data_IF_209137519513
#
_entry.id   IF_209137519513
#
_cell.length_a   1.000
_cell.length_b   1.000
_cell.length_c   1.000
_cell.angle_alpha   90.00
_cell.angle_beta   90.00
_cell.angle_gamma   90.00
#
_symmetry.space_group_name_H-M   'P 1'
#
loop_
_entity.id
_entity.type
_entity.pdbx_description
1 polymer ?
#
# COMPACT_ATOMS: atom_id res chain seq x y z
N UNK A 1 17.80 8.87 7.04
CA UNK A 1 17.82 10.07 5.89
C UNK A 1 17.97 8.83 4.37
N UNK A 2 16.89 8.69 3.31
CA UNK A 2 17.17 8.26 2.23
C UNK A 2 18.11 9.28 1.42
N UNK A 3 19.35 8.21 1.35
CA UNK A 3 20.42 9.28 0.05
C UNK A 3 19.68 8.72 -0.84
N UNK A 4 19.91 9.52 -2.21
CA UNK A 4 19.56 9.21 -3.60
C UNK A 4 20.56 8.40 -4.14
N UNK A 5 20.16 7.11 -4.48
CA UNK A 5 20.89 6.45 -5.24
C UNK A 5 22.43 6.79 -5.95
N UNK A 6 21.63 7.81 -6.91
CA UNK A 6 22.60 8.69 -7.55
C UNK A 6 23.40 9.90 -6.86
N UNK A 7 23.56 9.93 -5.45
CA UNK A 7 24.21 11.10 -4.78
C UNK A 7 25.67 10.70 -4.70
N UNK A 8 26.21 11.92 -5.55
CA UNK A 8 27.59 11.77 -5.71
C UNK A 8 28.57 12.37 -4.32
N UNK A 9 28.11 12.81 -3.68
CA UNK A 9 28.68 13.45 -2.39
C UNK A 9 27.79 13.07 -1.52
N UNK A 10 27.96 11.79 -0.97
CA UNK A 10 27.32 11.11 0.29
C UNK A 10 28.27 11.39 1.40
N UNK A 11 27.64 10.96 2.27
CA UNK A 11 28.56 11.37 3.91
C UNK A 11 29.71 10.73 4.11
N UNK A 12 30.01 9.47 3.78
CA UNK A 12 31.30 8.95 3.08
C UNK A 12 32.49 9.80 2.81
N UNK A 13 31.18 10.46 1.34
CA UNK A 13 32.67 11.11 0.55
C UNK A 13 32.98 12.59 1.08
N UNK A 14 31.80 13.26 1.77
CA UNK A 14 32.35 14.35 2.62
C UNK A 14 33.13 14.79 3.51
N UNK A 15 33.01 13.44 4.43
CA UNK A 15 34.40 12.89 5.13
C UNK A 15 35.62 12.66 4.78
N UNK A 16 36.12 11.77 3.81
CA UNK A 16 36.90 11.78 2.73
C UNK A 16 38.08 13.19 2.23
N UNK A 17 36.54 13.73 1.74
CA UNK A 17 37.07 15.34 1.40
C UNK A 17 38.06 15.89 2.78
N UNK A 18 37.09 16.41 3.77
CA UNK A 18 36.91 16.75 4.94
C UNK A 18 38.31 16.32 5.32
N UNK A 19 38.89 15.03 5.20
CA UNK A 19 40.10 14.68 5.73
C UNK A 19 41.16 14.61 5.36
N UNK A 20 41.04 14.69 3.65
CA UNK A 20 42.30 14.91 2.64
C UNK A 20 42.49 16.45 2.87
N UNK A 21 41.92 17.58 3.05
CA UNK A 21 42.34 18.50 3.00
C UNK A 21 42.89 18.92 5.07
N UNK A 22 42.38 18.11 6.01
CA UNK A 22 43.02 18.67 6.93
C UNK A 22 43.94 18.22 7.70
N UNK A 23 44.77 16.65 6.88
CA UNK A 23 45.60 16.08 6.59
C UNK A 23 46.86 16.47 5.95
N UNK A 24 46.36 17.74 5.12
CA UNK A 24 47.08 18.16 3.48
C UNK A 24 47.39 17.81 2.80
N UNK A 25 46.67 16.98 2.45
CA UNK A 25 46.66 15.89 0.99
C UNK A 25 46.37 16.48 0.18
N UNK A 26 45.35 17.56 0.13
CA UNK A 26 44.67 18.24 -0.94
C UNK A 26 44.62 19.51 -0.43
N UNK A 27 45.08 21.25 -1.35
CA UNK A 27 44.50 22.24 -1.11
C UNK A 27 42.62 22.34 -1.07
N UNK A 28 42.11 22.84 -0.86
CA UNK A 28 40.60 23.26 -0.90
C UNK A 28 40.35 23.64 -2.57
N UNK A 29 41.12 24.28 -2.79
CA UNK A 29 41.16 24.63 -4.35
C UNK A 29 41.23 23.00 -5.00
N UNK A 30 41.98 22.35 -5.06
CA UNK A 30 41.93 20.93 -5.18
C UNK A 30 41.09 19.93 -4.78
N UNK A 31 40.46 20.00 -3.49
CA UNK A 31 39.48 19.55 -3.31
C UNK A 31 38.12 19.57 -4.63
N UNK A 32 37.82 21.22 -4.32
CA UNK A 32 36.94 21.42 -4.87
C UNK A 32 36.61 21.26 -6.45
N UNK A 33 37.85 20.38 -7.03
CA UNK A 33 38.08 20.22 -8.19
C UNK A 33 37.79 18.65 -8.30
N UNK A 34 38.37 18.03 -7.58
CA UNK A 34 38.20 16.50 -7.59
C UNK A 34 36.97 16.28 -7.09
N UNK A 35 36.07 16.52 -5.74
CA UNK A 35 35.20 16.44 -5.58
C UNK A 35 33.91 16.94 -6.38
N UNK A 36 33.84 17.79 -6.95
CA UNK A 36 32.75 18.55 -8.02
C UNK A 36 32.06 19.31 -7.24
N UNK A 37 32.63 20.10 -6.54
CA UNK A 37 31.88 21.27 -5.50
C UNK A 37 32.64 22.39 -5.61
N UNK A 38 32.21 23.96 -4.82
CA UNK A 38 33.27 24.87 -4.61
C UNK A 38 33.92 24.81 -3.37
N UNK A 39 35.34 25.57 -4.11
CA UNK A 39 35.46 26.15 -2.49
C UNK A 39 34.97 26.22 -1.13
N UNK A 40 34.13 27.02 -1.10
CA UNK A 40 33.30 27.14 -0.26
C UNK A 40 32.58 26.33 0.03
N UNK A 41 32.09 25.47 -0.20
CA UNK A 41 31.60 23.99 0.26
C UNK A 41 32.21 23.00 0.80
N UNK A 42 33.64 23.04 0.66
CA UNK A 42 34.52 22.35 0.80
C UNK A 42 35.28 23.19 1.93
N UNK A 43 35.55 24.15 2.63
CA UNK A 43 35.35 25.12 3.50
C UNK A 43 34.46 24.82 4.65
N UNK A 44 33.17 24.74 4.23
CA UNK A 44 32.23 24.40 5.04
C UNK A 44 32.04 22.86 5.76
N UNK A 45 32.44 22.14 5.03
CA UNK A 45 32.70 21.07 5.15
C UNK A 45 33.53 20.45 6.26
N UNK A 46 34.94 21.11 5.62
CA UNK A 46 36.17 20.72 7.01
C UNK A 46 35.84 21.36 8.19
N UNK A 47 34.76 22.99 8.16
CA UNK A 47 34.89 23.47 9.30
C UNK A 47 33.80 22.54 9.96
N UNK A 48 32.62 22.32 9.24
CA UNK A 48 31.88 21.25 9.95
C UNK A 48 32.44 19.92 10.19
N UNK A 49 33.18 19.00 9.81
CA UNK A 49 34.15 18.22 10.39
C UNK A 49 34.91 18.28 11.77
N UNK A 50 35.79 19.67 11.81
CA UNK A 50 36.25 19.93 12.97
C UNK A 50 35.40 19.61 13.98
N UNK A 51 34.37 20.25 13.87
CA UNK A 51 33.48 20.70 14.94
C UNK A 51 32.53 19.44 15.64
N UNK A 52 32.31 18.79 14.38
CA UNK A 52 30.99 17.35 14.84
C UNK A 52 31.81 16.00 14.27
N UNK A 53 32.93 15.87 13.71
CA UNK A 53 33.56 14.76 13.31
C UNK A 53 32.65 14.25 12.29
N UNK A 54 32.87 12.72 12.00
CA UNK A 54 31.71 11.86 10.94
C UNK A 54 30.23 12.39 10.99
N UNK A 55 29.99 12.31 12.01
CA UNK A 55 28.47 13.18 12.75
C UNK A 55 28.26 14.17 11.95
N UNK A 56 28.72 15.31 11.82
CA UNK A 56 28.77 16.25 11.00
C UNK A 56 28.04 16.49 9.40
N UNK A 57 28.81 15.29 8.56
CA UNK A 57 28.86 14.50 7.43
C UNK A 57 27.92 14.43 6.93
N UNK A 58 26.46 14.20 7.73
CA UNK A 58 24.78 13.78 7.27
C UNK A 58 24.18 15.29 6.88
N UNK A 59 23.24 14.84 6.16
CA UNK A 59 22.59 16.59 5.77
C UNK A 59 21.44 16.54 6.92
N UNK A 60 21.76 18.02 6.88
CA UNK A 60 21.37 18.97 7.81
C UNK A 60 19.66 19.07 7.68
N UNK A 61 18.41 18.49 8.39
CA UNK A 61 17.19 18.96 7.86
C UNK A 61 17.10 20.81 6.98
N UNK A 62 16.48 20.81 5.84
CA UNK A 62 16.56 22.13 5.11
C UNK A 62 15.30 23.22 5.89
N UNK A 63 14.62 22.54 6.75
CA UNK A 63 13.61 22.66 7.27
C UNK A 63 13.67 24.03 8.35
N UNK A 64 13.06 24.77 8.20
CA UNK A 64 13.41 26.07 9.21
C UNK A 64 13.05 25.76 10.39
N UNK A 65 14.16 25.95 11.65
CA UNK A 65 13.81 25.61 12.81
C UNK A 65 12.86 26.72 13.76
N UNK A 66 11.75 27.17 12.96
CA UNK A 66 11.11 28.29 13.13
C UNK A 66 9.87 28.28 12.38
N UNK A 67 8.79 28.16 12.45
CA UNK A 67 7.60 27.76 11.75
C UNK A 67 6.44 29.01 12.30
N UNK A 68 6.27 29.81 12.17
CA UNK A 68 5.13 30.99 12.83
C UNK A 68 3.88 30.55 12.56
N UNK A 69 3.45 30.26 11.59
CA UNK A 69 2.19 29.27 10.92
C UNK A 69 1.88 27.84 12.05
N UNK A 70 2.78 27.20 12.21
CA UNK A 70 2.81 26.01 12.84
C UNK A 70 1.62 26.23 13.88
N UNK A 71 0.60 24.90 13.83
CA UNK A 71 -0.36 24.79 14.76
C UNK A 71 0.27 24.86 16.48
N UNK A 72 -0.74 25.51 17.64
CA UNK A 72 0.23 25.97 18.79
C UNK A 72 -0.25 23.90 19.16
N UNK A 73 0.79 24.07 19.98
CA UNK A 73 0.80 22.74 20.72
C UNK A 73 -0.63 21.84 21.43
N UNK A 74 -1.38 23.02 22.09
CA UNK A 74 -2.34 22.65 22.82
C UNK A 74 -3.79 23.14 21.99
N UNK A 75 -3.58 23.45 20.65
CA UNK A 75 -4.60 22.93 19.61
C UNK A 75 -4.43 21.76 19.09
N UNK A 76 -3.14 21.35 18.93
CA UNK A 76 -3.17 20.19 18.68
C UNK A 76 -3.84 18.77 19.48
N UNK A 77 -3.29 18.86 20.48
CA UNK A 77 -3.74 17.86 22.10
C UNK A 77 -5.05 18.12 21.63
N UNK A 78 -5.47 18.99 22.01
CA UNK A 78 -7.31 19.35 21.68
C UNK A 78 -7.73 18.49 20.46
N UNK A 79 -7.24 18.58 19.27
CA UNK A 79 -7.67 17.77 18.36
C UNK A 79 -7.21 16.43 18.95
N UNK A 80 -6.61 16.01 19.42
CA UNK A 80 -6.22 14.55 19.69
C UNK A 80 -6.94 13.70 20.58
N UNK A 81 -7.32 14.97 21.58
CA UNK A 81 -7.84 14.43 22.79
C UNK A 81 -9.95 14.15 21.85
N UNK A 82 -10.31 15.01 21.32
CA UNK A 82 -11.50 15.13 20.46
C UNK A 82 -11.56 13.61 19.94
N UNK A 83 -10.71 13.55 19.07
CA UNK A 83 -10.77 12.26 18.27
C UNK A 83 -10.45 11.31 18.88
N UNK A 84 -9.95 11.24 20.06
CA UNK A 84 -9.62 9.58 21.00
C UNK A 84 -11.21 9.48 21.62
N UNK A 85 -12.20 10.75 21.86
CA UNK A 85 -13.90 10.60 22.02
C UNK A 85 -14.55 10.30 21.12
N UNK A 86 -13.61 9.63 19.36
CA UNK A 86 -14.52 8.99 18.39
C UNK A 86 -15.19 10.26 17.91
N UNK A 87 -14.79 11.80 17.50
CA UNK A 87 -15.31 12.81 16.79
C UNK A 87 -14.81 12.60 15.48
N UNK A 88 -15.73 12.90 14.75
CA UNK A 88 -15.37 12.91 12.87
C UNK A 88 -13.98 14.18 12.65
N UNK A 89 -13.60 14.13 12.21
CA UNK A 89 -12.52 14.99 11.34
C UNK A 89 -13.38 16.59 11.04
N UNK A 90 -14.58 16.30 10.63
CA UNK A 90 -15.24 17.70 10.66
C UNK A 90 -15.57 18.16 11.71
N UNK A 91 -15.92 17.38 12.50
CA UNK A 91 -17.05 17.95 13.22
C UNK A 91 -16.04 18.71 14.71
N UNK A 92 -14.26 18.16 14.58
CA UNK A 92 -13.47 18.36 15.51
C UNK A 92 -12.94 19.99 14.71
N UNK A 93 -13.01 20.19 13.03
CA UNK A 93 -12.35 21.21 12.45
C UNK A 93 -13.45 22.54 13.05
N UNK A 94 -14.68 22.22 13.01
CA UNK A 94 -15.83 23.28 13.57
C UNK A 94 -15.60 23.61 14.97
N UNK A 95 -15.59 23.08 15.99
CA UNK A 95 -15.14 22.73 17.26
C UNK A 95 -14.46 23.70 17.36
N UNK A 96 -13.09 23.20 16.93
CA UNK A 96 -11.75 23.85 17.16
C UNK A 96 -11.54 24.82 16.79
N UNK A 97 -12.43 25.58 15.56
CA UNK A 97 -12.14 26.57 14.76
C UNK A 97 -11.26 26.76 13.89
N UNK A 98 -10.40 25.50 13.66
CA UNK A 98 -9.54 25.28 12.54
C UNK A 98 -10.27 24.27 11.17
N UNK A 99 -8.82 25.17 10.37
CA UNK A 99 -8.97 24.22 8.96
C UNK A 99 -9.31 22.56 8.97
N UNK A 100 -10.08 21.72 7.92
CA UNK A 100 -10.31 20.01 8.12
C UNK A 100 -8.76 19.97 7.69
N UNK A 101 -7.97 20.75 6.81
CA UNK A 101 -6.67 20.16 6.37
C UNK A 101 -5.90 19.85 7.32
N UNK A 102 -5.40 20.87 8.51
CA UNK A 102 -5.16 21.29 9.49
C UNK A 102 -5.37 20.20 10.49
N UNK A 103 -7.20 19.61 11.05
CA UNK A 103 -7.04 18.47 11.40
C UNK A 103 -6.23 17.39 11.15
N UNK A 104 -6.73 17.04 9.79
CA UNK A 104 -6.03 15.86 9.11
C UNK A 104 -4.53 15.33 9.01
N UNK A 105 -3.48 17.27 8.99
CA UNK A 105 -2.40 16.76 8.92
C UNK A 105 -1.64 16.45 10.70
N UNK A 106 -2.81 17.14 11.50
CA UNK A 106 -2.51 16.90 13.10
C UNK A 106 -2.67 14.80 13.17
N UNK A 107 -3.65 15.17 13.18
CA UNK A 107 -4.53 12.81 13.29
C UNK A 107 -3.55 12.39 12.48
N UNK A 108 -2.87 13.08 11.52
CA UNK A 108 -1.94 11.94 10.14
C UNK A 108 -0.58 11.99 11.37
N UNK A 109 -0.43 13.31 12.06
CA UNK A 109 0.98 12.94 12.83
C UNK A 109 1.26 12.34 13.80
N UNK A 110 -0.14 12.15 14.74
CA UNK A 110 -0.31 11.55 16.03
C UNK A 110 -0.93 10.24 15.30
N UNK A 111 -0.77 9.39 14.22
CA UNK A 111 -1.35 7.89 13.60
C UNK A 111 -2.80 7.90 14.25
N UNK A 112 -4.02 8.77 13.95
CA UNK A 112 -5.06 9.22 14.63
C UNK A 112 -6.40 9.16 13.37
N UNK A 113 -5.88 8.90 12.10
CA UNK A 113 -6.21 8.79 10.69
C UNK A 113 -7.60 8.08 10.69
N UNK A 114 -7.06 6.96 11.03
CA UNK A 114 -7.97 5.92 10.49
C UNK A 114 -9.33 5.60 11.96
N UNK A 115 -10.64 5.21 11.87
CA UNK A 115 -11.28 4.57 12.81
C UNK A 115 -10.01 3.38 13.84
N UNK A 116 -9.31 2.45 12.95
CA UNK A 116 -8.57 1.26 13.56
C UNK A 116 -7.40 1.97 14.40
N UNK A 117 -7.30 3.51 14.27
CA UNK A 117 -6.03 3.83 14.79
C UNK A 117 -6.48 4.18 16.32
N UNK A 118 -7.52 4.94 16.26
CA UNK A 118 -8.57 5.12 17.98
C UNK A 118 -8.66 3.37 18.37
N UNK A 119 -9.52 2.76 18.11
CA UNK A 119 -9.58 1.51 18.27
C UNK A 119 -9.23 0.03 17.46
N UNK A 120 -7.86 -0.28 18.35
CA UNK A 120 -7.17 -1.96 17.93
C UNK A 120 -8.35 -2.97 17.04
N UNK A 121 -8.49 -3.20 16.65
CA UNK A 121 -9.55 -4.34 16.23
C UNK A 121 -8.80 -5.21 17.54
N UNK A 122 -10.26 -5.59 18.18
CA UNK A 122 -10.26 -7.02 18.95
C UNK A 122 -9.53 -7.95 18.50
N UNK A 123 -8.61 -9.10 19.14
CA UNK A 123 -7.94 -10.02 18.66
C UNK A 123 -8.94 -11.10 17.98
N UNK A 124 -8.78 -12.08 16.77
CA UNK A 124 -10.18 -12.63 16.64
C UNK A 124 -10.09 -13.90 17.25
N UNK A 125 -11.17 -13.99 18.40
CA UNK A 125 -11.06 -15.28 19.28
C UNK A 125 -11.75 -16.69 18.00
N UNK A 126 -11.00 -17.35 17.98
CA UNK A 126 -11.04 -18.37 17.36
C UNK A 126 -11.75 -20.05 17.91
N UNK A 127 -12.36 -20.15 17.76
CA UNK A 127 -13.32 -21.42 18.21
C UNK A 127 -12.96 -22.62 17.70
N UNK A 128 -11.86 -22.81 18.30
CA UNK A 128 -11.01 -24.48 18.14
C UNK A 128 -11.62 -25.48 18.98
N UNK A 129 -11.89 -26.45 18.78
CA UNK A 129 -12.10 -27.87 19.33
C UNK A 129 -11.48 -29.08 19.64
N UNK A 130 -11.24 -30.12 20.40
CA UNK A 130 -9.67 -30.98 20.32
C UNK A 130 -10.12 -31.83 19.37
N UNK A 131 -11.52 -32.52 19.89
CA UNK A 131 -12.27 -33.22 18.87
C UNK A 131 -13.12 -33.11 17.81
N UNK A 132 -13.17 -33.81 16.55
CA UNK A 132 -14.07 -33.46 15.46
C UNK A 132 -15.33 -33.66 15.56
N UNK A 133 -16.64 -33.38 15.74
CA UNK A 133 -17.69 -33.21 16.04
C UNK A 133 -17.70 -32.07 17.73
N UNK A 134 -16.99 -31.64 17.99
CA UNK A 134 -17.58 -31.15 19.68
C UNK A 134 -17.86 -29.69 18.66
N UNK A 135 -17.62 -29.27 17.90
CA UNK A 135 -18.72 -27.86 17.37
C UNK A 135 -18.79 -28.37 15.55
N UNK A 136 -19.80 -28.35 15.60
CA UNK A 136 -20.50 -28.17 14.10
C UNK A 136 -20.63 -26.92 13.73
N UNK A 137 -20.17 -26.18 12.63
CA UNK A 137 -20.03 -24.57 12.10
C UNK A 137 -21.48 -24.73 11.00
N UNK A 138 -22.63 -24.08 10.87
CA UNK A 138 -23.51 -24.48 9.86
C UNK A 138 -23.25 -22.76 9.57
N UNK A 139 -22.96 -22.71 7.98
CA UNK A 139 -23.06 -21.78 7.26
C UNK A 139 -24.29 -21.65 6.80
N UNK A 140 -25.29 -20.75 6.34
CA UNK A 140 -26.40 -20.78 5.74
C UNK A 140 -26.62 -19.19 4.79
N UNK A 141 -25.93 -19.88 3.41
CA UNK A 141 -25.72 -19.09 2.49
C UNK A 141 -27.01 -18.93 1.68
N UNK A 142 -27.44 -17.69 1.91
CA UNK A 142 -29.03 -16.80 1.22
C UNK A 142 -28.04 -16.50 -0.25
N UNK A 143 -28.96 -17.14 -1.49
CA UNK A 143 -28.21 -16.55 -2.92
C UNK A 143 -29.66 -16.23 -3.86
N UNK A 144 -29.05 -15.48 -4.18
CA UNK A 144 -30.28 -14.33 -5.39
C UNK A 144 -30.53 -15.54 -6.38
N UNK A 145 -31.93 -15.90 -6.62
CA UNK A 145 -32.21 -16.74 -7.83
C UNK A 145 -31.79 -16.04 -8.94
N UNK A 146 -31.32 -16.60 -9.67
CA UNK A 146 -31.59 -16.15 -11.07
C UNK A 146 -32.68 -16.75 -11.93
N UNK A 147 -33.45 -15.73 -12.91
CA UNK A 147 -34.38 -16.53 -13.77
C UNK A 147 -33.84 -15.90 -15.09
N UNK A 148 -32.79 -15.03 -15.38
CA UNK A 148 -32.33 -14.45 -17.03
C UNK A 148 -30.90 -14.30 -16.31
N UNK A 149 -30.30 -14.54 -17.73
CA UNK A 149 -28.54 -14.65 -18.31
C UNK A 149 -28.39 -12.84 -17.52
N UNK A 150 -27.32 -13.13 -16.35
CA UNK A 150 -27.04 -11.55 -16.21
C UNK A 150 -25.77 -10.61 -17.18
N UNK A 151 -25.33 -9.49 -16.80
CA UNK A 151 -24.87 -8.73 -17.72
C UNK A 151 -23.65 -9.10 -17.65
N UNK A 152 -22.74 -9.66 -17.39
CA UNK A 152 -21.44 -10.25 -16.94
C UNK A 152 -21.38 -11.20 -18.37
N UNK A 153 -22.27 -11.90 -18.77
CA UNK A 153 -22.60 -12.57 -19.97
C UNK A 153 -23.16 -11.70 -21.60
N UNK A 154 -24.46 -11.06 -20.63
CA UNK A 154 -24.93 -10.42 -21.57
C UNK A 154 -24.92 -8.94 -22.46
N UNK A 155 -23.56 -8.50 -21.63
CA UNK A 155 -23.25 -7.04 -21.63
C UNK A 155 -23.90 -5.88 -21.19
N UNK A 156 -25.28 -5.81 -20.90
CA UNK A 156 -26.09 -5.21 -21.06
C UNK A 156 -26.76 -4.99 -19.54
N UNK A 157 -26.58 -4.22 -18.57
CA UNK A 157 -26.38 -3.73 -17.01
C UNK A 157 -28.29 -3.72 -17.14
N UNK A 158 -29.22 -3.71 -17.82
CA UNK A 158 -30.46 -3.40 -17.63
C UNK A 158 -30.91 -4.61 -18.04
N UNK A 159 -30.74 -5.43 -18.89
CA UNK A 159 -31.31 -6.58 -18.88
C UNK A 159 -30.97 -8.14 -18.33
N UNK A 160 -29.92 -7.88 -17.41
CA UNK A 160 -29.67 -8.91 -16.31
C UNK A 160 -29.97 -8.76 -14.75
N UNK A 161 -31.51 -7.83 -14.81
CA UNK A 161 -31.86 -7.88 -13.59
C UNK A 161 -32.71 -9.40 -13.51
N UNK A 162 -32.93 -10.04 -12.16
CA UNK A 162 -33.97 -11.37 -12.24
C UNK A 162 -35.01 -10.69 -10.65
N UNK A 163 -35.52 -9.59 -11.15
CA UNK A 163 -36.88 -9.23 -10.52
C UNK A 163 -37.67 -10.30 -9.44
N UNK A 164 -37.70 -10.34 -8.67
CA UNK A 164 -38.66 -11.52 -8.14
C UNK A 164 -38.72 -12.43 -8.13
N UNK A 165 -37.46 -13.18 -8.65
CA UNK A 165 -36.69 -14.33 -8.45
C UNK A 165 -36.82 -15.24 -7.36
N UNK A 166 -36.88 -14.43 -6.42
CA UNK A 166 -36.88 -15.27 -4.84
C UNK A 166 -35.30 -15.01 -4.53
N UNK A 167 -35.03 -16.33 -3.63
CA UNK A 167 -34.23 -16.76 -2.78
C UNK A 167 -33.95 -17.89 -2.97
N UNK A 168 -32.72 -18.29 -3.13
CA UNK A 168 -32.45 -20.52 -2.46
C UNK A 168 -31.25 -19.99 -1.61
N UNK A 169 -31.28 -21.03 -0.95
CA UNK A 169 -30.23 -21.21 0.50
C UNK A 169 -29.51 -22.33 0.62
N UNK A 170 -28.29 -22.41 0.78
CA UNK A 170 -26.89 -23.26 0.46
C UNK A 170 -26.81 -23.27 2.20
N UNK A 171 -27.39 -24.53 2.77
CA UNK A 171 -26.91 -24.87 3.67
C UNK A 171 -25.68 -25.85 4.10
N UNK A 172 -24.39 -24.98 4.55
CA UNK A 172 -22.95 -26.17 4.55
C UNK A 172 -23.03 -26.34 5.62
N UNK A 173 -22.63 -27.73 6.33
CA UNK A 173 -22.09 -27.51 7.80
C UNK A 173 -20.32 -28.68 7.92
N UNK A 174 -19.71 -28.00 8.55
CA UNK A 174 -18.18 -28.54 8.94
C UNK A 174 -17.99 -28.40 10.12
N UNK A 175 -16.86 -29.65 10.41
CA UNK A 175 -16.13 -29.84 12.16
C UNK A 175 -15.19 -28.84 11.36
N UNK A 176 -14.43 -28.12 12.62
CA UNK A 176 -13.55 -27.35 12.85
C UNK A 176 -12.54 -28.00 13.71
N UNK A 177 -11.54 -29.19 13.24
CA UNK A 177 -10.74 -29.67 14.10
C UNK A 177 -9.41 -28.50 14.11
N UNK A 178 -8.94 -28.50 15.51
CA UNK A 178 -7.28 -27.63 15.90
C UNK A 178 -6.70 -28.60 14.86
N UNK A 179 -5.62 -27.21 13.89
CA UNK A 179 -4.88 -27.78 12.74
C UNK A 179 -3.93 -28.30 13.53
N UNK A 180 -3.64 -29.32 13.35
CA UNK A 180 -2.41 -30.03 14.11
C UNK A 180 -0.83 -29.61 13.21
N UNK A 181 0.19 -29.23 13.77
CA UNK A 181 1.27 -28.41 13.57
C UNK A 181 2.04 -29.20 12.08
N UNK A 182 1.66 -30.10 12.09
CA UNK A 182 2.83 -30.85 10.75
C UNK A 182 1.30 -31.41 9.55
N UNK A 183 1.10 -30.02 8.50
CA UNK A 183 0.96 -30.72 7.21
C UNK A 183 1.14 -29.19 6.15
N UNK A 184 2.78 -29.73 6.20
CA UNK A 184 3.13 -28.57 4.62
C UNK A 184 1.77 -28.06 3.68
N UNK A 185 1.40 -26.70 3.43
CA UNK A 185 0.67 -26.36 2.60
C UNK A 185 0.73 -27.38 1.21
N UNK A 186 -0.26 -27.38 0.72
CA UNK A 186 -0.19 -27.97 -0.82
C UNK A 186 0.19 -26.58 -1.18
N UNK A 187 0.78 -26.23 -2.59
CA UNK A 187 0.43 -25.44 -2.55
C UNK A 187 -0.67 -25.17 -3.98
N UNK A 188 -1.89 -24.37 -3.66
CA UNK A 188 -2.44 -24.07 -4.12
C UNK A 188 -2.10 -23.29 -5.74
N UNK A 189 -2.91 -24.90 -7.15
CA UNK A 189 -2.39 -24.44 -8.29
C UNK A 189 -3.36 -23.66 -8.77
N UNK A 190 -2.90 -22.43 -9.29
CA UNK A 190 -4.32 -21.23 -9.49
C UNK A 190 -4.48 -21.58 -11.16
N UNK A 191 -5.65 -22.33 -11.47
CA UNK A 191 -5.58 -22.06 -12.75
C UNK A 191 -5.76 -21.14 -13.36
N UNK A 192 -4.72 -20.90 -14.24
CA UNK A 192 -4.65 -19.90 -15.14
C UNK A 192 -6.09 -20.11 -16.06
N UNK A 193 -6.55 -19.18 -16.41
CA UNK A 193 -7.79 -19.16 -17.70
C UNK A 193 -7.00 -19.42 -19.21
N UNK A 194 -7.49 -20.54 -19.82
CA UNK A 194 -6.60 -20.44 -21.21
C UNK A 194 -7.16 -19.09 -21.50
N UNK A 195 -5.87 -18.49 -22.79
CA UNK A 195 -5.87 -17.50 -23.63
C UNK A 195 -7.11 -17.73 -24.50
N UNK A 196 -7.80 -16.51 -25.04
CA UNK A 196 -8.38 -16.56 -26.55
C UNK A 196 -7.32 -16.87 -27.58
N UNK A 197 -6.81 -17.87 -28.15
CA UNK A 197 -6.25 -17.86 -29.24
C UNK A 197 -6.85 -19.03 -30.19
N UNK A 198 -7.83 -18.99 -30.99
CA UNK A 198 -7.49 -19.59 -32.26
C UNK A 198 -9.31 -19.96 -32.74
N UNK A 199 -9.51 -18.78 -33.79
CA UNK A 199 -10.67 -18.97 -34.58
C UNK A 199 -10.61 -20.21 -35.23
N UNK A 200 -11.15 -21.56 -35.16
CA UNK A 200 -11.45 -22.79 -35.47
C UNK A 200 -12.02 -22.61 -37.01
N UNK A 201 -11.30 -22.17 -38.09
CA UNK A 201 -12.15 -21.80 -39.65
C UNK A 201 -13.06 -23.57 -39.35
N UNK A 202 -14.46 -23.07 -39.95
CA UNK A 202 -15.04 -24.36 -40.19
C UNK A 202 -14.59 -24.51 -41.94
N UNK A 203 -14.62 -25.75 -42.36
CA UNK A 203 -13.82 -26.27 -43.74
C UNK A 203 -14.89 -25.99 -44.06
N UNK A 204 -15.40 -25.34 -45.63
CA UNK A 204 -16.05 -25.30 -46.62
C UNK A 204 -15.93 -26.30 -47.37
N UNK A 205 -16.85 -27.08 -47.96
CA UNK A 205 -17.73 -28.17 -48.49
C UNK A 205 -17.57 -27.63 -50.14
N UNK A 206 -16.61 -27.67 -50.84
CA UNK A 206 -16.39 -27.36 -52.57
C UNK A 206 -17.90 -28.31 -53.04
N UNK A 207 -18.78 -27.78 -54.09
CA UNK A 207 -19.87 -28.30 -55.20
C UNK A 207 -19.42 -29.08 -56.11
N UNK A 208 -19.71 -30.45 -56.09
CA UNK A 208 -19.13 -31.19 -56.73
C UNK A 208 -20.36 -31.07 -58.23
N UNK A 209 -20.23 -30.50 -59.22
CA UNK A 209 -21.20 -30.40 -60.37
C UNK A 209 -20.90 -31.53 -61.57
N UNK A 210 -22.06 -32.07 -61.51
CA UNK A 210 -22.18 -33.17 -62.54
C UNK A 210 -22.15 -32.81 -63.89
N UNK A 211 -21.28 -33.31 -64.57
CA UNK A 211 -21.65 -33.75 -66.31
C UNK A 211 -21.11 -34.77 -66.58
N UNK A 212 -22.56 -35.30 -67.73
CA UNK A 212 -22.08 -36.67 -68.06
C UNK A 212 -21.26 -36.57 -69.36
N UNK A 213 -20.59 -38.01 -69.30
CA UNK A 213 -20.42 -38.04 -70.67
C UNK A 213 -21.31 -39.01 -71.30
N UNK A 214 -21.54 -38.68 -72.51
CA UNK A 214 -22.47 -39.66 -73.63
C UNK A 214 -21.50 -41.11 -73.94
N UNK A 215 -22.58 -42.21 -74.28
CA UNK A 215 -22.99 -42.83 -75.73
C UNK A 215 -24.28 -43.76 -75.44
#
# INVERSE_FOLDING_TARGET
MNIHKNARLTPLRREEMALSVIEGRLSQADAARTYGVSAQIVARWVERYKAEGSKGMIDRSSRPARMPQATATSIAERIVALRRQRWTGSHIAMEVGVSPATVSRVLKRAGLSRLKDIEPAEPVRRYEREHPGEMIHIDIKKLGRFSQVGHRITGDPQKGKSRGAGWEFVHAASTTLRASPSRKSCPTRKKKAPSPSSRRRLPTTPASASRSPAS
#
